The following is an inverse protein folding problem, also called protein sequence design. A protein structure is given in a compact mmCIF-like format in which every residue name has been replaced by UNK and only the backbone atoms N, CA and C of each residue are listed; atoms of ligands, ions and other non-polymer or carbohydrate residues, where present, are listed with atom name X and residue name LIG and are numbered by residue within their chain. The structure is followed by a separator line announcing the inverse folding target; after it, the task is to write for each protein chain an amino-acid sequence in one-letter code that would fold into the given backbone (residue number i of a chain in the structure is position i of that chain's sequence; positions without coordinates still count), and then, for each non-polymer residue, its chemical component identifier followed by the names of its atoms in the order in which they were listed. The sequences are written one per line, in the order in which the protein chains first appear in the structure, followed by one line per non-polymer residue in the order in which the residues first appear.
data_IF_785025250538
#
_entry.id   IF_785025250538
#
_cell.length_a   1.000
_cell.length_b   1.000
_cell.length_c   1.000
_cell.angle_alpha   90.00
_cell.angle_beta   90.00
_cell.angle_gamma   90.00
#
_symmetry.space_group_name_H-M   'P 1'
#
loop_
_entity.id
_entity.type
_entity.pdbx_description
1 polymer ?
#
# COMPACT_ATOMS: atom_id res chain seq x y z
N UNK A 1 -33.51 -34.44 36.58
CA UNK A 1 -32.39 -33.25 36.72
C UNK A 1 -32.05 -32.61 35.04
N UNK A 2 -32.61 -31.38 35.35
CA UNK A 2 -32.80 -30.85 33.89
C UNK A 2 -31.18 -30.10 34.33
N UNK A 3 -30.33 -30.09 32.74
CA UNK A 3 -29.09 -29.46 32.92
C UNK A 3 -29.48 -29.02 31.70
N UNK A 4 -30.07 -27.45 31.94
CA UNK A 4 -30.38 -26.32 31.19
C UNK A 4 -29.18 -26.48 30.42
N UNK A 5 -29.71 -26.02 28.66
CA UNK A 5 -28.55 -25.03 27.55
C UNK A 5 -27.79 -23.78 27.98
N UNK A 6 -26.97 -23.87 28.60
CA UNK A 6 -26.35 -22.39 28.64
C UNK A 6 -24.81 -22.75 28.38
N UNK A 7 -24.27 -23.68 27.99
CA UNK A 7 -22.85 -23.64 27.66
C UNK A 7 -22.09 -24.09 26.58
N UNK A 8 -22.75 -23.23 25.63
CA UNK A 8 -22.37 -23.06 24.31
C UNK A 8 -22.10 -21.38 23.70
N UNK A 9 -21.29 -20.92 24.48
CA UNK A 9 -20.97 -19.74 24.30
C UNK A 9 -19.21 -20.25 23.88
N UNK A 10 -18.41 -20.80 22.84
CA UNK A 10 -17.27 -20.53 22.56
C UNK A 10 -16.54 -19.59 22.64
N UNK A 11 -16.51 -18.37 22.88
CA UNK A 11 -15.81 -17.63 23.22
C UNK A 11 -14.55 -17.83 23.39
N UNK A 12 -13.51 -18.20 22.94
CA UNK A 12 -12.60 -18.54 23.20
C UNK A 12 -11.80 -17.56 24.01
N UNK A 13 -11.49 -17.18 24.97
CA UNK A 13 -11.22 -15.87 25.81
C UNK A 13 -9.58 -16.08 25.54
N UNK A 14 -9.07 -14.86 25.30
CA UNK A 14 -7.73 -14.83 24.93
C UNK A 14 -7.11 -14.92 26.30
N UNK A 15 -5.50 -15.69 26.55
CA UNK A 15 -4.70 -15.70 27.45
C UNK A 15 -4.64 -15.02 28.15
N UNK A 16 -4.67 -13.37 27.81
CA UNK A 16 -4.41 -12.27 28.54
C UNK A 16 -5.88 -12.16 29.42
N UNK A 17 -6.94 -12.33 29.37
CA UNK A 17 -8.03 -12.26 29.88
C UNK A 17 -7.76 -13.29 31.33
N UNK A 18 -7.26 -14.77 31.00
CA UNK A 18 -7.38 -15.39 31.54
C UNK A 18 -6.04 -15.21 32.86
N UNK A 19 -4.80 -14.52 32.60
CA UNK A 19 -3.99 -13.92 33.18
C UNK A 19 -4.56 -13.12 34.42
N UNK A 20 -5.39 -12.06 33.99
CA UNK A 20 -5.93 -11.22 34.44
C UNK A 20 -6.59 -11.74 35.21
N UNK A 21 -7.05 -12.81 35.88
CA UNK A 21 -8.24 -13.32 36.80
C UNK A 21 -7.43 -13.12 38.41
N UNK A 22 -8.18 -13.08 39.39
CA UNK A 22 -7.55 -13.25 40.64
C UNK A 22 -6.90 -13.97 40.78
N UNK A 23 -7.52 -15.44 40.75
CA UNK A 23 -7.57 -16.18 41.16
C UNK A 23 -6.08 -17.41 40.47
N UNK A 24 -5.63 -16.49 39.31
CA UNK A 24 -4.85 -17.15 38.14
C UNK A 24 -3.94 -16.49 38.54
N UNK A 25 -3.60 -15.13 39.05
CA UNK A 25 -2.66 -14.42 39.24
C UNK A 25 -1.99 -14.59 40.74
N UNK A 26 -2.89 -15.52 41.82
CA UNK A 26 -2.54 -15.78 42.76
C UNK A 26 -1.08 -17.16 42.76
N UNK A 27 -1.24 -17.75 41.54
CA UNK A 27 -0.44 -18.95 40.78
C UNK A 27 1.25 -18.32 41.03
N UNK A 28 1.37 -16.89 40.98
CA UNK A 28 2.49 -16.72 40.30
C UNK A 28 3.53 -16.48 41.70
N UNK A 29 2.84 -16.56 42.87
CA UNK A 29 3.72 -16.64 44.15
C UNK A 29 3.59 -18.21 44.70
N UNK A 30 3.03 -18.90 44.18
CA UNK A 30 2.66 -20.02 44.59
C UNK A 30 3.55 -21.25 44.25
N UNK A 31 2.92 -22.89 44.70
CA UNK A 31 3.67 -23.90 44.03
C UNK A 31 3.72 -24.28 42.63
N UNK A 32 2.83 -23.50 41.96
CA UNK A 32 2.23 -23.79 40.64
C UNK A 32 2.60 -22.79 39.56
N UNK A 33 3.63 -21.89 39.83
CA UNK A 33 4.82 -20.91 39.58
C UNK A 33 5.15 -21.37 37.82
N UNK A 34 5.53 -22.77 37.60
CA UNK A 34 5.71 -23.70 36.38
C UNK A 34 4.41 -22.88 35.32
N UNK A 35 3.21 -23.28 35.53
CA UNK A 35 2.16 -23.27 34.98
C UNK A 35 1.46 -21.75 34.55
N UNK A 36 1.65 -20.96 35.66
CA UNK A 36 1.65 -19.48 35.38
C UNK A 36 2.86 -19.15 34.41
N UNK A 37 4.40 -19.19 34.25
CA UNK A 37 4.85 -19.36 33.11
C UNK A 37 4.92 -19.83 31.92
N UNK A 38 4.14 -20.69 32.17
CA UNK A 38 3.86 -21.91 30.82
C UNK A 38 2.39 -20.52 30.15
N UNK A 39 1.34 -20.10 31.03
CA UNK A 39 0.64 -19.45 30.39
C UNK A 39 1.12 -18.05 29.91
N UNK A 40 2.45 -17.43 30.28
CA UNK A 40 2.68 -16.35 30.02
C UNK A 40 3.56 -16.50 28.94
N UNK A 41 3.83 -17.46 28.22
CA UNK A 41 4.66 -17.95 27.66
C UNK A 41 3.64 -18.00 26.28
N UNK A 42 3.13 -18.45 26.37
CA UNK A 42 1.61 -18.69 25.42
C UNK A 42 0.59 -17.87 25.11
N UNK A 43 0.55 -16.28 26.00
CA UNK A 43 0.81 -15.11 25.93
C UNK A 43 1.15 -14.50 25.16
N UNK A 44 2.71 -14.85 25.25
CA UNK A 44 3.59 -13.11 25.12
C UNK A 44 4.66 -13.96 24.71
N UNK A 45 5.17 -15.15 24.43
CA UNK A 45 6.84 -15.60 24.22
C UNK A 45 6.37 -16.70 22.93
N UNK A 46 7.45 -17.10 22.55
CA UNK A 46 7.88 -17.80 21.40
C UNK A 46 8.53 -19.23 21.82
N UNK A 47 8.73 -20.03 20.72
CA UNK A 47 8.56 -21.37 20.63
C UNK A 47 10.72 -21.56 21.60
N UNK A 48 11.25 -20.77 20.48
CA UNK A 48 12.61 -20.35 21.09
C UNK A 48 12.68 -20.64 22.71
N UNK A 49 11.98 -19.28 23.36
CA UNK A 49 12.10 -19.07 24.61
C UNK A 49 11.36 -20.20 25.19
N UNK A 50 10.49 -20.78 25.02
CA UNK A 50 10.26 -22.72 25.78
C UNK A 50 11.09 -23.42 25.23
N UNK A 51 12.11 -23.61 24.39
CA UNK A 51 13.40 -24.12 24.24
C UNK A 51 14.72 -23.86 25.57
N UNK A 52 14.89 -22.70 25.40
CA UNK A 52 15.66 -21.98 26.13
C UNK A 52 15.50 -22.33 28.31
N UNK A 53 14.08 -22.25 28.25
CA UNK A 53 13.38 -22.29 29.82
C UNK A 53 12.70 -23.64 30.11
N UNK A 54 13.40 -24.35 29.78
CA UNK A 54 12.32 -25.67 30.04
C UNK A 54 12.88 -26.06 31.17
N UNK A 55 13.56 -26.11 32.24
CA UNK A 55 13.67 -25.67 33.43
C UNK A 55 12.96 -25.32 34.81
N UNK A 56 12.05 -24.28 33.95
CA UNK A 56 11.35 -23.64 34.44
C UNK A 56 10.07 -23.88 34.00
N UNK A 57 9.65 -24.35 33.37
CA UNK A 57 8.78 -24.40 32.70
C UNK A 57 8.14 -25.89 32.60
N UNK A 58 6.78 -26.27 32.44
CA UNK A 58 5.81 -27.54 32.55
C UNK A 58 6.17 -28.25 30.91
N UNK A 59 6.31 -29.22 30.92
CA UNK A 59 6.81 -30.22 29.63
C UNK A 59 5.47 -30.17 28.98
N UNK A 60 5.55 -29.68 27.62
CA UNK A 60 4.61 -29.74 27.16
C UNK A 60 4.33 -30.84 26.32
N UNK A 61 2.95 -31.44 25.93
CA UNK A 61 2.59 -31.91 25.02
C UNK A 61 2.55 -31.79 23.19
N UNK A 62 2.84 -32.75 22.59
CA UNK A 62 3.39 -32.86 21.11
C UNK A 62 2.01 -31.68 20.45
N UNK A 63 0.99 -32.06 21.02
CA UNK A 63 -0.36 -30.53 20.79
C UNK A 63 -0.16 -29.28 21.07
N UNK A 64 0.06 -29.10 22.46
CA UNK A 64 0.97 -27.74 22.99
C UNK A 64 1.92 -27.41 21.88
N UNK A 65 3.02 -27.96 22.00
CA UNK A 65 4.40 -27.43 21.38
C UNK A 65 3.79 -26.87 19.67
N UNK A 66 3.11 -27.82 19.36
CA UNK A 66 2.39 -27.22 17.71
C UNK A 66 1.47 -25.98 17.91
N UNK A 67 0.57 -25.71 18.89
CA UNK A 67 0.24 -24.61 19.34
C UNK A 67 1.39 -23.27 19.17
N UNK A 68 2.02 -23.60 20.36
CA UNK A 68 3.04 -22.33 20.62
C UNK A 68 4.08 -22.27 19.20
N UNK A 69 4.35 -23.15 18.43
CA UNK A 69 5.28 -23.17 17.18
C UNK A 69 4.04 -21.98 16.02
N UNK A 70 2.28 -22.22 15.99
CA UNK A 70 1.54 -21.78 15.08
C UNK A 70 1.81 -20.03 15.84
N UNK A 71 1.77 -20.01 17.25
CA UNK A 71 1.25 -18.66 17.48
C UNK A 71 3.01 -17.89 17.57
N UNK A 72 4.26 -19.21 17.62
CA UNK A 72 5.30 -18.16 17.10
C UNK A 72 5.73 -17.50 15.16
N UNK A 73 4.97 -18.13 14.90
CA UNK A 73 4.76 -17.69 13.34
C UNK A 73 4.05 -16.73 12.96
N UNK A 74 2.36 -16.44 13.75
CA UNK A 74 1.96 -15.34 13.81
C UNK A 74 2.70 -14.07 14.40
N UNK A 75 3.58 -14.49 15.88
CA UNK A 75 4.47 -13.11 15.86
C UNK A 75 5.74 -12.94 15.40
N UNK A 76 6.15 -13.61 14.02
CA UNK A 76 6.68 -13.62 12.95
C UNK A 76 6.06 -12.48 12.12
N UNK A 77 4.95 -12.77 11.55
CA UNK A 77 3.65 -12.54 10.41
C UNK A 77 3.55 -11.06 10.74
N UNK A 78 3.58 -10.44 11.95
CA UNK A 78 3.14 -9.42 12.59
C UNK A 78 4.25 -8.34 12.61
N UNK A 79 5.47 -8.65 12.37
CA UNK A 79 6.92 -8.18 12.31
C UNK A 79 7.18 -8.09 10.76
N UNK A 80 7.08 -9.16 10.16
CA UNK A 80 7.21 -9.21 8.56
C UNK A 80 6.12 -9.83 7.96
N UNK A 81 5.91 -9.16 6.67
CA UNK A 81 4.66 -10.17 5.84
C UNK A 81 5.83 -11.00 5.25
N UNK A 82 7.29 -10.60 4.72
CA UNK A 82 7.65 -11.79 4.06
C UNK A 82 8.52 -12.09 4.86
N UNK A 83 8.60 -13.55 5.45
CA UNK A 83 9.18 -14.37 6.46
C UNK A 83 10.01 -15.88 5.61
N UNK A 84 11.28 -15.85 5.57
CA UNK A 84 12.42 -16.35 5.06
C UNK A 84 12.50 -17.92 5.82
N UNK A 85 12.12 -18.78 5.38
CA UNK A 85 12.33 -20.33 5.76
C UNK A 85 13.58 -20.57 6.77
N UNK A 86 14.54 -19.96 6.58
CA UNK A 86 15.77 -19.88 7.24
C UNK A 86 15.40 -19.21 8.73
N UNK A 87 15.13 -17.95 9.17
CA UNK A 87 14.05 -17.40 10.07
C UNK A 87 13.25 -18.93 10.65
N UNK A 88 12.42 -19.33 10.20
CA UNK A 88 11.29 -20.36 10.73
C UNK A 88 11.69 -21.20 11.07
N UNK A 89 12.61 -22.01 10.34
CA UNK A 89 13.61 -23.20 11.07
C UNK A 89 14.29 -22.87 12.32
N UNK A 90 14.93 -21.67 12.18
CA UNK A 90 15.40 -21.59 13.75
C UNK A 90 14.38 -20.91 15.03
N UNK A 91 13.46 -20.05 14.34
CA UNK A 91 12.80 -19.66 15.67
C UNK A 91 11.31 -20.98 15.63
N UNK A 92 11.38 -21.78 15.11
CA UNK A 92 10.35 -23.15 15.35
C UNK A 92 11.46 -24.52 15.54
N UNK A 93 12.44 -24.58 15.61
CA UNK A 93 13.66 -25.71 15.73
C UNK A 93 12.97 -26.68 14.81
N UNK A 94 12.99 -26.79 13.68
CA UNK A 94 12.50 -27.36 12.63
C UNK A 94 13.50 -27.58 11.58
N UNK A 95 13.95 -28.84 11.83
CA UNK A 95 15.27 -29.37 10.64
C UNK A 95 14.97 -29.16 8.77
N UNK A 96 13.55 -29.90 8.65
CA UNK A 96 13.10 -30.26 7.70
C UNK A 96 12.27 -29.38 7.14
N UNK A 97 12.36 -28.70 5.33
CA UNK A 97 11.45 -27.62 4.85
C UNK A 97 10.20 -28.81 4.60
N UNK A 98 9.81 -29.71 4.20
CA UNK A 98 8.92 -30.19 4.39
C UNK A 98 8.04 -30.60 5.47
N UNK A 99 9.27 -30.37 6.92
CA UNK A 99 8.13 -30.56 7.79
C UNK A 99 7.12 -28.91 8.65
N UNK A 100 8.20 -27.68 7.90
CA UNK A 100 7.86 -26.38 8.20
C UNK A 100 6.45 -26.23 7.64
N UNK A 101 6.87 -26.53 6.09
CA UNK A 101 5.35 -26.46 5.10
C UNK A 101 4.18 -27.09 5.46
N UNK A 102 4.16 -28.48 6.38
CA UNK A 102 3.39 -28.93 6.43
C UNK A 102 2.66 -28.56 8.51
N UNK A 103 3.44 -27.77 8.53
CA UNK A 103 3.26 -26.87 9.82
C UNK A 103 2.40 -25.27 9.40
N UNK A 104 3.06 -25.06 8.42
CA UNK A 104 2.41 -24.22 7.63
C UNK A 104 1.01 -23.69 6.94
N UNK A 105 1.12 -24.96 6.65
CA UNK A 105 -0.01 -25.35 6.27
C UNK A 105 -1.25 -25.54 7.18
N UNK A 106 -1.14 -26.57 7.82
CA UNK A 106 -2.04 -26.73 9.07
C UNK A 106 -2.35 -25.60 9.64
N UNK A 107 -1.15 -24.46 9.78
CA UNK A 107 -2.00 -23.14 10.43
C UNK A 107 -2.89 -22.91 9.70
N UNK A 108 -2.88 -22.61 8.28
CA UNK A 108 -3.39 -22.14 7.35
C UNK A 108 -4.87 -22.79 7.15
N UNK A 109 -4.82 -24.11 7.43
CA UNK A 109 -6.26 -24.87 7.27
C UNK A 109 -6.85 -24.28 8.95
N UNK A 110 -6.63 -23.84 9.86
CA UNK A 110 -6.64 -23.57 10.78
C UNK A 110 -7.16 -22.13 11.29
N UNK A 111 -6.97 -20.91 10.28
CA UNK A 111 -7.64 -20.11 9.60
C UNK A 111 -6.19 -19.24 11.13
N UNK A 112 -5.29 -19.57 11.48
CA UNK A 112 -4.37 -18.81 12.37
C UNK A 112 -3.62 -17.82 11.00
N UNK A 113 -3.43 -18.07 10.04
CA UNK A 113 -2.25 -17.40 9.05
C UNK A 113 -3.37 -17.60 7.88
N UNK A 114 -3.18 -16.27 7.25
CA UNK A 114 -3.35 -16.23 5.78
C UNK A 114 -2.31 -15.47 5.19
N UNK A 115 -2.03 -16.55 4.06
CA UNK A 115 -0.70 -16.34 2.87
C UNK A 115 -0.26 -17.54 2.06
N UNK A 116 0.79 -17.23 1.53
CA UNK A 116 1.10 -17.96 0.13
C UNK A 116 2.56 -18.94 0.63
N UNK A 117 3.22 -20.03 0.02
CA UNK A 117 4.50 -20.28 0.48
C UNK A 117 5.26 -20.14 -1.10
N UNK A 118 6.26 -19.53 -1.36
CA UNK A 118 6.92 -19.30 -2.08
C UNK A 118 8.09 -20.02 -2.24
N UNK A 119 8.49 -20.86 -2.78
CA UNK A 119 9.28 -22.24 -2.36
C UNK A 119 10.10 -22.07 -3.48
N UNK A 120 10.22 -20.95 -4.39
CA UNK A 120 11.76 -20.82 -5.44
C UNK A 120 12.25 -19.73 -4.35
N UNK A 121 11.52 -18.54 -3.54
CA UNK A 121 12.51 -17.59 -3.07
C UNK A 121 12.50 -18.48 -1.36
N UNK A 122 11.98 -19.92 -0.98
CA UNK A 122 12.10 -19.85 0.31
C UNK A 122 11.80 -19.37 1.46
N UNK A 123 10.50 -18.09 0.78
CA UNK A 123 9.97 -17.74 1.75
C UNK A 123 8.06 -17.63 1.84
N UNK A 124 7.54 -17.66 3.09
CA UNK A 124 6.27 -17.38 3.58
C UNK A 124 5.82 -15.86 3.28
N UNK A 125 5.47 -15.68 2.27
CA UNK A 125 4.30 -14.34 2.41
C UNK A 125 2.87 -14.21 3.00
N UNK A 126 2.92 -13.57 3.69
CA UNK A 126 1.80 -13.59 4.87
C UNK A 126 1.09 -12.62 5.00
N UNK A 127 -0.04 -12.31 4.18
CA UNK A 127 -1.69 -11.37 4.12
C UNK A 127 -1.63 -11.27 4.97
N UNK A 128 -2.73 -11.67 5.59
CA UNK A 128 -3.12 -11.16 7.13
C UNK A 128 -2.99 -12.61 8.27
N UNK A 129 -2.37 -12.06 9.28
CA UNK A 129 -2.21 -13.40 10.80
C UNK A 129 -3.76 -13.04 11.29
N UNK A 130 -4.27 -14.37 11.04
CA UNK A 130 -5.88 -14.37 11.90
C UNK A 130 -5.65 -14.45 13.45
N UNK A 131 -6.52 -13.63 14.22
CA UNK A 131 -7.10 -13.72 14.91
C UNK A 131 -5.28 -13.26 15.85
N UNK A 132 -4.82 -11.89 15.79
CA UNK A 132 -3.94 -11.36 16.41
C UNK A 132 -3.20 -12.05 17.75
N UNK A 133 -2.44 -12.15 17.96
CA UNK A 133 -1.71 -12.84 19.68
C UNK A 133 -2.15 -11.77 20.79
N UNK A 134 -2.27 -12.17 22.10
CA UNK A 134 -2.55 -11.20 23.15
C UNK A 134 -1.42 -10.60 23.39
N UNK A 135 -2.25 -9.13 23.71
CA UNK A 135 -1.55 -7.69 23.33
C UNK A 135 -0.91 -7.73 24.69
N UNK A 136 0.41 -7.64 24.75
CA UNK A 136 0.73 -7.13 26.55
C UNK A 136 0.48 -6.20 27.21
N UNK A 137 0.35 -5.55 28.66
CA UNK A 137 -0.41 -4.72 28.99
C UNK A 137 0.28 -3.29 28.81
N UNK A 138 1.91 -3.39 28.50
CA UNK A 138 2.44 -2.27 27.79
C UNK A 138 2.61 -1.75 26.68
N UNK A 139 2.33 -2.96 25.48
CA UNK A 139 2.11 -2.78 24.08
C UNK A 139 1.35 -1.47 23.84
N UNK A 140 0.05 -1.09 23.99
CA UNK A 140 -0.71 0.09 23.95
C UNK A 140 -0.33 1.08 23.61
N UNK A 141 0.78 1.47 23.82
CA UNK A 141 1.51 2.75 23.94
C UNK A 141 1.78 2.84 22.22
N UNK A 142 2.55 1.70 21.80
CA UNK A 142 3.65 1.43 20.64
C UNK A 142 2.21 1.26 19.97
N UNK A 143 1.00 0.87 19.97
CA UNK A 143 -0.30 0.89 19.00
C UNK A 143 -0.64 2.03 18.55
N UNK A 144 -1.06 3.06 19.87
CA UNK A 144 -1.33 4.40 19.75
C UNK A 144 -0.28 5.43 18.84
N UNK A 145 1.14 5.17 19.08
CA UNK A 145 2.20 5.50 18.44
C UNK A 145 1.76 5.66 16.85
N UNK A 146 1.77 4.08 16.64
CA UNK A 146 2.06 3.57 15.03
C UNK A 146 0.79 4.17 13.75
N UNK A 147 -0.20 4.03 15.10
CA UNK A 147 -1.72 4.30 14.58
C UNK A 147 -1.75 6.08 14.38
N UNK A 148 -1.00 6.87 15.27
CA UNK A 148 -0.71 8.20 15.06
C UNK A 148 -0.35 8.37 13.78
N UNK A 149 1.63 8.28 14.00
CA UNK A 149 1.80 8.11 13.10
C UNK A 149 1.87 7.73 11.49
N UNK A 150 0.76 6.58 11.23
CA UNK A 150 0.40 6.52 10.18
C UNK A 150 -1.37 7.75 9.84
N UNK A 151 -2.02 7.99 10.62
CA UNK A 151 -2.74 8.73 10.63
C UNK A 151 -2.14 10.74 10.01
N UNK A 152 -0.80 10.75 10.29
CA UNK A 152 0.22 12.37 10.40
C UNK A 152 0.50 11.70 8.90
N UNK A 153 0.86 10.75 8.55
CA UNK A 153 1.60 10.27 7.49
C UNK A 153 0.06 10.80 5.85
N UNK A 154 -0.75 10.10 6.26
CA UNK A 154 -2.09 10.35 5.43
C UNK A 154 -2.50 11.33 5.38
N UNK A 155 -2.33 12.39 6.23
CA UNK A 155 -2.57 13.95 6.39
C UNK A 155 -1.57 14.90 5.47
N UNK A 156 -0.20 14.34 5.42
CA UNK A 156 0.75 14.74 5.24
C UNK A 156 1.01 14.30 3.55
N UNK A 157 0.55 13.47 3.13
CA UNK A 157 0.47 12.73 1.80
C UNK A 157 -1.08 13.79 1.07
N UNK A 158 -2.02 14.14 1.89
CA UNK A 158 -3.35 14.71 1.26
C UNK A 158 -2.99 16.07 1.18
N UNK A 159 -2.02 16.85 1.95
CA UNK A 159 -1.18 18.34 2.30
C UNK A 159 -0.47 18.16 0.86
N UNK A 160 0.21 17.68 0.69
CA UNK A 160 0.95 17.03 -0.86
C UNK A 160 -0.04 17.02 -1.76
N UNK A 161 -0.61 16.55 -1.98
CA UNK A 161 -1.41 16.30 -2.79
C UNK A 161 -2.51 17.52 -3.42
N UNK A 162 -2.68 18.29 -2.51
CA UNK A 162 -3.74 19.47 -2.76
C UNK A 162 -2.96 20.67 -2.61
N UNK A 163 -0.81 20.36 -2.30
CA UNK A 163 -0.65 21.81 -2.61
C UNK A 163 0.01 21.10 -3.75
N UNK A 164 -0.05 20.04 -4.72
CA UNK A 164 0.25 19.84 -6.41
C UNK A 164 -0.87 20.32 -7.25
N UNK A 165 -2.05 19.94 -6.70
CA UNK A 165 -3.52 20.57 -7.34
C UNK A 165 -3.34 22.25 -7.51
N UNK A 166 -3.06 22.78 -6.33
CA UNK A 166 -2.64 24.59 -6.21
C UNK A 166 -1.74 24.62 -7.40
N UNK A 167 -0.55 24.19 -7.69
CA UNK A 167 0.77 24.18 -8.00
C UNK A 167 -0.26 24.25 -9.16
N UNK A 168 -0.41 23.24 -9.92
CA UNK A 168 -0.61 22.71 -11.45
C UNK A 168 -2.02 23.84 -12.09
N UNK A 169 -2.75 23.93 -10.96
CA UNK A 169 -3.48 25.51 -11.54
C UNK A 169 -2.86 26.41 -11.72
N UNK A 170 -2.18 26.81 -10.59
CA UNK A 170 -1.39 28.37 -11.01
C UNK A 170 -0.45 28.14 -12.34
N UNK A 171 0.15 27.31 -12.56
CA UNK A 171 0.94 27.23 -13.80
C UNK A 171 0.03 27.34 -15.06
N UNK A 172 -0.94 26.27 -14.71
CA UNK A 172 -2.18 26.32 -16.14
C UNK A 172 -2.74 28.14 -16.09
N UNK A 173 -2.91 28.58 -14.93
CA UNK A 173 -3.22 30.04 -15.38
C UNK A 173 -2.33 30.93 -15.89
N UNK A 174 -1.30 30.86 -15.50
CA UNK A 174 0.12 31.36 -16.09
C UNK A 174 0.02 31.34 -17.30
N UNK A 175 0.13 30.13 -17.90
CA UNK A 175 0.01 29.34 -19.35
C UNK A 175 -0.61 30.02 -20.01
N UNK A 176 -2.40 30.04 -20.02
CA UNK A 176 -3.40 31.07 -20.42
C UNK A 176 -3.09 32.41 -20.19
N UNK A 177 -3.03 33.12 -19.36
CA UNK A 177 -2.58 34.62 -19.58
C UNK A 177 -0.83 34.90 -20.12
N UNK A 178 -0.62 34.26 -20.20
CA UNK A 178 1.22 34.28 -21.30
C UNK A 178 0.73 34.35 -22.97
N UNK A 179 -0.06 33.04 -22.96
CA UNK A 179 -1.08 32.71 -24.50
C UNK A 179 -1.93 34.05 -25.13
N UNK A 180 -2.44 35.00 -23.55
CA UNK A 180 -3.61 35.81 -24.23
C UNK A 180 -2.80 37.16 -24.12
N UNK A 181 -1.70 37.77 -23.66
CA UNK A 181 -0.76 38.44 -23.83
C UNK A 181 0.20 38.10 -25.32
N UNK A 182 0.22 37.39 -25.51
CA UNK A 182 1.05 37.04 -26.46
C UNK A 182 0.12 36.84 -28.23
N UNK A 183 -1.24 36.90 -27.78
CA UNK A 183 -1.98 37.42 -29.20
C UNK A 183 -2.39 38.89 -29.11
N UNK A 184 -2.85 39.35 -27.57
CA UNK A 184 -2.89 41.17 -27.92
C UNK A 184 -1.79 41.59 -28.18
N UNK A 185 -0.58 41.27 -28.37
CA UNK A 185 0.86 41.85 -28.60
C UNK A 185 0.76 42.05 -30.14
N UNK A 186 0.51 40.77 -30.54
CA UNK A 186 0.12 40.11 -32.16
C UNK A 186 -0.83 40.86 -32.94
N UNK A 187 -2.08 41.57 -32.27
CA UNK A 187 -3.04 41.91 -32.66
C UNK A 187 -2.79 43.69 -32.30
N UNK A 188 -1.92 44.13 -31.56
CA UNK A 188 -1.72 45.65 -31.62
C UNK A 188 -0.66 45.55 -32.77
N UNK A 189 0.33 45.04 -33.00
CA UNK A 189 1.34 44.90 -33.53
C UNK A 189 0.44 44.96 -34.88
N UNK A 190 -0.03 43.97 -35.51
CA UNK A 190 -1.23 43.82 -36.49
C UNK A 190 -1.59 45.60 -36.69
N UNK A 191 -2.30 45.95 -36.05
CA UNK A 191 -2.98 47.10 -35.93
C UNK A 191 -2.24 48.81 -36.09
N UNK A 192 -1.17 48.35 -35.33
CA UNK A 192 0.08 49.95 -35.60
C UNK A 192 0.48 49.53 -37.33
N UNK A 193 0.82 48.03 -38.01
CA UNK A 193 0.79 48.54 -39.47
C UNK A 193 -0.25 48.80 -40.07
N UNK A 194 -1.33 48.66 -39.95
CA UNK A 194 -2.22 48.82 -40.81
C UNK A 194 -3.34 50.35 -40.76
N UNK A 195 -2.05 50.93 -39.83
CA UNK A 195 -3.07 52.44 -39.40
C UNK A 195 -1.78 53.31 -40.45
N UNK A 196 -2.49 54.04 -40.83
CA UNK A 196 -2.00 54.87 -42.55
C UNK A 196 -0.90 55.83 -42.06
N UNK A 197 0.39 55.38 -41.83
CA UNK A 197 1.51 56.40 -42.13
C UNK A 197 1.43 56.57 -43.81
N UNK A 198 1.26 57.49 -44.70
CA UNK A 198 1.31 57.88 -45.69
C UNK A 198 2.13 57.87 -46.64
N UNK A 199 1.97 57.36 -48.24
CA UNK A 199 2.24 57.44 -49.42
C UNK A 199 3.86 57.64 -49.34
N UNK A 200 4.22 56.23 -50.06
CA UNK A 200 5.16 56.28 -51.17
C UNK A 200 6.04 55.04 -51.25
N UNK A 201 5.90 54.79 -52.36
CA UNK A 201 6.44 54.56 -53.64
C UNK A 201 6.96 52.99 -54.11
N UNK A 202 5.97 52.54 -55.17
CA UNK A 202 7.13 51.48 -56.72
C UNK A 202 8.08 51.47 -56.60
N UNK A 203 8.77 50.31 -56.21
CA UNK A 203 9.76 49.88 -57.53
C UNK A 203 9.97 48.59 -57.12
N UNK A 204 9.50 47.43 -58.50
CA UNK A 204 10.35 46.13 -58.29
C UNK A 204 12.07 46.41 -58.89
N UNK A 205 12.55 45.90 -58.37
CA UNK A 205 13.82 45.48 -59.47
C UNK A 205 14.41 43.73 -59.90
N UNK A 206 14.31 43.34 -60.63
CA UNK A 206 14.69 41.82 -60.70
C UNK A 206 16.03 42.12 -61.46
N UNK A 207 17.03 41.51 -61.03
CA UNK A 207 18.33 40.87 -62.02
C UNK A 207 18.99 39.44 -61.98
N UNK A 208 18.38 39.02 -62.53
CA UNK A 208 19.14 37.96 -63.46
C UNK A 208 20.65 37.30 -63.58
N UNK A 209 21.01 36.33 -62.98
CA UNK A 209 21.74 35.79 -63.20
C UNK A 209 23.37 35.52 -63.73
N UNK A 210 24.03 34.31 -63.15
CA UNK A 210 25.20 34.18 -63.33
C UNK A 210 26.77 33.59 -62.93
N UNK A 211 26.48 32.45 -61.89
CA UNK A 211 27.69 31.66 -62.27
C UNK A 211 27.77 30.32 -61.60
N UNK A 212 28.41 29.52 -62.26
CA UNK A 212 28.25 27.87 -61.39
C UNK A 212 29.68 28.07 -61.24
N UNK A 213 29.32 26.60 -60.30
CA UNK A 213 30.71 25.82 -59.95
C UNK A 213 30.87 24.57 -58.50
N UNK A 214 29.95 23.87 -58.48
CA UNK A 214 30.10 22.20 -57.78
C UNK A 214 31.41 22.36 -56.55
N UNK A 215 30.49 21.47 -55.05
CA UNK A 215 31.20 20.69 -54.66
C UNK A 215 30.86 20.25 -52.93
N UNK A 216 29.68 19.17 -53.29
CA UNK A 216 29.51 18.17 -51.83
C UNK A 216 29.83 18.25 -50.33
N UNK A 217 29.19 18.39 -49.57
CA UNK A 217 29.10 16.85 -48.67
C UNK A 217 28.03 17.58 -47.68
N UNK A 218 27.16 17.02 -47.17
CA UNK A 218 26.52 16.65 -45.97
C UNK A 218 26.08 16.95 -44.72
N UNK A 219 24.95 17.68 -44.61
CA UNK A 219 24.50 17.12 -43.07
C UNK A 219 23.29 18.41 -42.58
N UNK A 220 21.63 18.16 -42.83
CA UNK A 220 21.12 18.90 -42.62
C UNK A 220 19.45 18.03 -42.31
N UNK A 221 19.21 16.92 -41.67
CA UNK A 221 17.30 16.60 -41.70
C UNK A 221 16.48 17.36 -41.10
N UNK A 222 15.64 18.81 -42.07
CA UNK A 222 14.86 19.36 -41.05
C UNK A 222 13.07 18.81 -41.34
N UNK A 223 12.69 18.05 -40.73
CA UNK A 223 11.31 17.66 -41.18
C UNK A 223 10.30 18.24 -40.92
N UNK A 224 9.72 18.23 -41.89
CA UNK A 224 8.46 18.99 -42.34
C UNK A 224 7.18 18.86 -41.55
N UNK A 225 6.29 19.81 -41.12
CA UNK A 225 5.34 19.82 -40.46
C UNK A 225 3.92 19.15 -41.38
N UNK A 226 3.44 18.12 -40.68
CA UNK A 226 2.10 17.46 -41.37
C UNK A 226 0.74 18.22 -41.08
N UNK A 227 0.11 18.57 -42.14
CA UNK A 227 -1.56 18.96 -42.18
C UNK A 227 -2.35 17.74 -41.52
N UNK A 228 -3.59 17.85 -41.61
CA UNK A 228 -4.37 17.19 -41.62
C UNK A 228 -5.61 17.95 -41.89
N UNK A 229 -6.56 17.98 -42.90
CA UNK A 229 -7.64 17.80 -42.83
C UNK A 229 -8.67 17.71 -43.91
N UNK A 230 -9.48 16.96 -43.41
CA UNK A 230 -10.95 16.86 -43.81
C UNK A 230 -11.78 15.94 -42.80
N UNK A 231 -13.15 16.68 -42.78
CA UNK A 231 -14.01 16.56 -42.98
C UNK A 231 -15.18 15.13 -41.98
N UNK A 232 -15.98 15.54 -40.87
CA UNK A 232 -17.15 14.49 -40.49
C UNK A 232 -18.15 15.36 -39.98
N UNK A 233 -19.45 15.58 -41.32
CA UNK A 233 -20.21 16.20 -41.55
C UNK A 233 -20.98 15.77 -40.35
N UNK A 234 -21.81 17.16 -39.57
CA UNK A 234 -22.97 17.36 -38.78
C UNK A 234 -24.23 17.12 -39.26
N UNK A 235 -24.61 15.99 -38.19
CA UNK A 235 -26.17 15.85 -38.60
C UNK A 235 -27.20 15.90 -37.27
N UNK A 236 -28.17 16.62 -37.81
CA UNK A 236 -29.26 17.46 -36.96
C UNK A 236 -30.36 16.75 -36.81
N UNK A 237 -30.71 16.06 -35.62
CA UNK A 237 -31.57 15.28 -35.20
C UNK A 237 -32.54 15.28 -33.94
N UNK A 238 -33.95 15.70 -33.73
CA UNK A 238 -34.53 16.06 -33.04
C UNK A 238 -35.50 15.61 -31.36
N UNK A 239 -35.18 16.32 -30.67
CA UNK A 239 -35.29 16.02 -29.27
C UNK A 239 -36.59 15.48 -28.89
N UNK A 240 -36.76 14.63 -27.71
CA UNK A 240 -38.19 14.46 -26.63
C UNK A 240 -37.48 14.08 -25.56
N UNK A 241 -38.54 15.20 -24.69
CA UNK A 241 -38.79 15.17 -23.46
C UNK A 241 -38.57 14.14 -22.34
N UNK A 242 -38.51 14.38 -21.17
CA UNK A 242 -38.77 13.64 -20.01
C UNK A 242 -37.76 12.20 -19.79
N UNK A 243 -38.17 11.99 -18.21
CA UNK A 243 -38.15 12.85 -16.89
C UNK A 243 -37.88 11.59 -16.34
N UNK A 244 -37.18 11.24 -14.71
CA UNK A 244 -37.57 10.05 -14.11
C UNK A 244 -35.92 9.76 -13.21
N UNK A 245 -36.23 10.08 -12.41
CA UNK A 245 -35.27 9.27 -11.19
C UNK A 245 -35.08 8.28 -10.51
N UNK A 246 -33.94 7.45 -11.06
CA UNK A 246 -34.06 6.10 -10.37
C UNK A 246 -32.92 5.90 -9.14
N UNK A 247 -32.69 6.13 -8.24
CA UNK A 247 -31.85 5.78 -6.95
C UNK A 247 -33.01 5.55 -5.75
N UNK A 248 -33.29 4.60 -5.04
CA UNK A 248 -34.15 4.11 -3.95
C UNK A 248 -32.84 3.18 -2.94
N UNK A 249 -32.12 3.58 -2.16
CA UNK A 249 -31.97 2.45 -0.68
C UNK A 249 -33.04 1.68 -1.00
#
# INVERSE_FOLDING_TARGET
MKMTRSDVSTETKSNTEKTDMPNIKELENGPYVAYWNTLNLFAYGTYKEYLENKNILVELTPVQKKKLQHLTIVTLATKSKCIPYSVLLDELDIKNVRNLEDLIIEAVYADIINGKLDQKNCQLEVDYAGLGRDVKPGDTGAITETLAEWGKTCNDILECIEQQVVRANAEKQRAIHHKEKIQQDIANTKKNLVSPSGASGIQEADTVAGNSGTGNSDSCREALPVLPDAKRKQQKGKGIRGGGKFWKT
#
